data_IF_684141476701
#
_entry.id   IF_684141476701
#
_cell.length_a   1.000
_cell.length_b   1.000
_cell.length_c   1.000
_cell.angle_alpha   90.00
_cell.angle_beta   90.00
_cell.angle_gamma   90.00
#
_symmetry.space_group_name_H-M   'P 1'
#
loop_
_entity.id
_entity.type
_entity.pdbx_description
1 polymer ?
#
# COMPACT_ATOMS: atom_id res chain seq x y z
N UNK A 1 -8.30 15.26 -24.67
CA UNK A 1 -7.22 15.48 -23.40
C UNK A 1 -7.90 16.32 -22.95
N UNK A 2 -8.25 17.62 -23.29
CA UNK A 2 -8.84 18.97 -23.18
C UNK A 2 -9.43 19.56 -21.98
N UNK A 3 -10.82 18.20 -22.14
CA UNK A 3 -11.55 18.21 -21.07
C UNK A 3 -11.55 17.73 -19.90
N UNK A 4 -10.51 16.55 -19.82
CA UNK A 4 -9.74 16.41 -18.20
C UNK A 4 -8.96 17.07 -17.41
N UNK A 5 -8.34 17.63 -18.79
CA UNK A 5 -6.99 18.42 -17.82
C UNK A 5 -7.97 19.93 -17.41
N UNK A 6 -8.74 20.31 -18.12
CA UNK A 6 -9.55 21.19 -17.31
C UNK A 6 -10.67 21.06 -16.35
N UNK A 7 -11.03 19.80 -15.96
CA UNK A 7 -11.70 19.19 -14.72
C UNK A 7 -10.80 19.52 -13.67
N UNK A 8 -9.06 18.48 -14.12
CA UNK A 8 -8.33 18.61 -13.14
C UNK A 8 -8.11 20.12 -12.27
N UNK A 9 -7.43 20.94 -13.48
CA UNK A 9 -7.74 22.50 -13.20
C UNK A 9 -8.32 22.93 -12.34
N UNK A 10 -10.09 23.05 -12.81
CA UNK A 10 -10.89 23.21 -11.68
C UNK A 10 -10.92 22.75 -10.67
N UNK A 11 -10.85 21.42 -10.19
CA UNK A 11 -11.19 21.08 -9.26
C UNK A 11 -9.42 21.56 -7.86
N UNK A 12 -8.37 21.42 -8.77
CA UNK A 12 -7.33 22.43 -7.87
C UNK A 12 -7.40 23.38 -7.39
N UNK A 13 -8.28 24.24 -8.72
CA UNK A 13 -8.65 25.88 -8.47
C UNK A 13 -9.46 25.85 -6.68
N UNK A 14 -10.77 25.33 -7.34
CA UNK A 14 -11.64 25.06 -6.08
C UNK A 14 -10.99 25.15 -4.87
N UNK A 15 -10.08 23.91 -4.50
CA UNK A 15 -9.67 23.63 -3.60
C UNK A 15 -8.38 24.27 -2.32
N UNK A 16 -7.79 25.25 -3.57
CA UNK A 16 -6.57 25.65 -3.42
C UNK A 16 -5.15 24.86 -3.22
N UNK A 17 -5.10 23.37 -3.82
CA UNK A 17 -4.57 22.51 -3.68
C UNK A 17 -3.23 22.91 -5.30
N UNK A 18 -1.98 22.24 -4.81
CA UNK A 18 -1.41 22.15 -5.81
C UNK A 18 -1.51 20.43 -6.30
N UNK A 19 -0.93 20.04 -7.40
CA UNK A 19 -0.32 18.30 -7.71
C UNK A 19 0.08 17.95 -6.60
N UNK A 20 0.95 18.32 -5.85
CA UNK A 20 1.75 17.86 -4.62
C UNK A 20 0.78 17.36 -3.78
N UNK A 21 -0.33 18.39 -3.24
CA UNK A 21 -1.33 18.72 -2.31
C UNK A 21 -2.20 17.78 -2.25
N UNK A 22 -2.87 17.61 -3.30
CA UNK A 22 -3.72 16.71 -4.65
C UNK A 22 -3.57 15.55 -4.28
N UNK A 23 -2.05 15.04 -4.11
CA UNK A 23 -1.54 13.85 -3.90
C UNK A 23 -1.64 13.35 -2.45
N UNK A 24 -0.90 14.41 -1.70
CA UNK A 24 -1.17 13.99 -0.31
C UNK A 24 -2.72 13.77 0.49
N UNK A 25 -3.05 14.48 -0.24
CA UNK A 25 -4.91 14.57 0.51
C UNK A 25 -5.30 13.42 -0.65
N UNK A 26 -5.18 12.69 -1.82
CA UNK A 26 -5.30 10.96 -1.96
C UNK A 26 -4.74 10.17 -0.60
N UNK A 27 -3.70 9.94 -0.33
CA UNK A 27 -3.04 8.69 0.55
C UNK A 27 -3.81 9.27 1.86
N UNK A 28 -4.39 10.68 2.57
CA UNK A 28 -4.57 10.81 3.90
C UNK A 28 -6.02 10.27 3.64
N UNK A 29 -6.83 10.90 2.73
CA UNK A 29 -7.84 10.61 2.47
C UNK A 29 -8.38 8.88 2.15
N UNK A 30 -7.79 8.18 1.28
CA UNK A 30 -7.83 6.89 1.33
C UNK A 30 -7.19 6.06 2.63
N UNK A 31 -6.28 6.83 3.89
CA UNK A 31 -6.40 6.41 5.04
C UNK A 31 -7.50 6.28 6.01
N UNK A 32 -7.89 7.92 5.42
CA UNK A 32 -9.17 7.68 6.92
C UNK A 32 -10.06 6.85 6.35
N UNK A 33 -10.63 6.67 5.13
CA UNK A 33 -11.23 5.74 4.54
C UNK A 33 -11.12 4.70 5.08
N UNK A 34 -10.00 3.72 4.87
CA UNK A 34 -10.03 2.24 5.89
C UNK A 34 -10.29 2.66 7.01
N UNK A 35 -9.66 3.63 7.75
CA UNK A 35 -9.97 4.04 9.42
C UNK A 35 -11.61 3.58 9.52
N UNK A 36 -12.30 4.30 8.91
CA UNK A 36 -13.89 4.91 8.77
C UNK A 36 -14.25 3.39 8.48
N UNK A 37 -13.80 2.11 7.66
CA UNK A 37 -15.16 1.40 7.40
C UNK A 37 -14.50 0.44 8.81
N UNK A 38 -13.41 0.35 9.31
CA UNK A 38 -12.66 -0.40 10.29
C UNK A 38 -13.22 -0.36 11.26
N UNK A 39 -14.07 1.11 11.73
CA UNK A 39 -15.01 1.50 12.82
C UNK A 39 -16.14 0.33 12.72
N UNK A 40 -17.00 0.17 11.34
CA UNK A 40 -18.35 -0.30 10.96
C UNK A 40 -18.36 -0.89 12.46
N UNK A 41 -19.63 -1.23 12.31
CA UNK A 41 -20.10 -2.69 13.23
C UNK A 41 -19.88 -3.60 12.63
N UNK A 42 -19.45 -4.98 13.38
CA UNK A 42 -19.05 -6.15 13.09
C UNK A 42 -19.79 -6.70 11.93
N UNK A 43 -20.81 -6.33 12.37
CA UNK A 43 -22.03 -6.99 10.78
C UNK A 43 -21.72 -6.04 9.46
N UNK A 44 -21.09 -5.12 9.24
CA UNK A 44 -20.71 -4.30 7.93
C UNK A 44 -18.84 -4.59 7.79
N UNK A 45 -18.84 -4.46 9.10
CA UNK A 45 -17.29 -5.19 8.65
C UNK A 45 -16.77 -6.38 7.96
N UNK A 46 -17.15 -7.48 8.62
CA UNK A 46 -17.01 -8.81 7.88
C UNK A 46 -17.49 -9.07 6.65
N UNK A 47 -18.33 -7.91 6.01
CA UNK A 47 -18.88 -7.82 4.87
C UNK A 47 -17.63 -7.13 3.63
N UNK A 48 -16.91 -6.12 3.70
CA UNK A 48 -16.31 -5.56 3.01
C UNK A 48 -14.55 -6.16 3.63
N UNK A 49 -14.33 -6.46 4.22
CA UNK A 49 -12.83 -6.37 5.10
C UNK A 49 -12.12 -7.79 4.89
N UNK A 50 -12.69 -9.01 5.35
CA UNK A 50 -12.51 -10.15 5.42
C UNK A 50 -12.40 -10.57 4.17
N UNK A 51 -10.94 -11.25 3.85
CA UNK A 51 -10.83 -11.99 2.40
C UNK A 51 -9.52 -12.66 2.79
N UNK A 52 -9.80 -13.65 1.40
CA UNK A 52 -8.45 -14.75 1.62
C UNK A 52 -8.98 -16.08 2.18
N UNK A 53 -7.69 -16.71 2.69
CA UNK A 53 -8.08 -17.78 3.39
C UNK A 53 -8.87 -18.10 4.65
N UNK A 54 -8.86 -16.66 5.32
CA UNK A 54 -9.37 -16.35 6.70
C UNK A 54 -11.48 -16.45 6.78
N UNK A 55 -12.05 -16.17 4.50
CA UNK A 55 -13.08 -16.30 4.56
C UNK A 55 -13.58 -17.34 4.69
N UNK A 56 -13.13 -18.51 3.90
CA UNK A 56 -13.63 -19.53 3.62
C UNK A 56 -13.59 -20.45 4.76
N UNK A 57 -13.14 -20.09 6.06
CA UNK A 57 -13.09 -21.21 7.53
C UNK A 57 -14.37 -20.55 7.82
N UNK A 58 -14.76 -19.64 7.50
CA UNK A 58 -15.75 -18.95 8.63
C UNK A 58 -17.16 -19.92 7.86
N UNK A 59 -17.19 -19.95 6.82
CA UNK A 59 -18.58 -20.97 6.33
C UNK A 59 -18.36 -22.79 5.94
N UNK A 60 -17.77 -22.93 6.94
CA UNK A 60 -17.36 -24.41 7.17
C UNK A 60 -17.19 -25.17 8.33
N UNK A 61 -18.44 -24.34 8.55
CA UNK A 61 -19.37 -25.27 10.30
C UNK A 61 -20.42 -25.34 10.32
N UNK A 62 -20.87 -26.02 9.56
CA UNK A 62 -22.39 -26.47 9.71
C UNK A 62 -22.45 -26.58 11.35
N UNK A 63 -24.00 -26.59 11.12
CA UNK A 63 -24.24 -26.36 12.83
C UNK A 63 -25.25 -27.69 13.65
N UNK A 64 -24.27 -28.48 13.81
CA UNK A 64 -24.79 -30.19 14.96
C UNK A 64 -25.57 -29.25 15.94
N UNK A 65 -27.01 -29.26 15.57
CA UNK A 65 -27.91 -29.68 16.75
C UNK A 65 -28.92 -30.29 15.93
N UNK A 66 -29.69 -30.90 16.53
CA UNK A 66 -31.18 -31.50 16.46
C UNK A 66 -32.32 -31.20 16.18
N UNK A 67 -32.92 -31.24 15.16
CA UNK A 67 -33.93 -29.91 14.37
C UNK A 67 -34.84 -30.44 15.58
N UNK A 68 -35.58 -29.95 16.23
CA UNK A 68 -36.88 -29.35 16.77
C UNK A 68 -38.05 -28.15 15.54
N UNK A 69 -38.76 -29.25 15.14
CA UNK A 69 -39.78 -28.73 14.16
C UNK A 69 -40.70 -28.03 14.82
N UNK A 70 -40.51 -26.91 14.62
CA UNK A 70 -41.63 -25.30 14.82
C UNK A 70 -41.97 -24.72 12.88
N UNK A 71 -42.59 -25.02 12.19
CA UNK A 71 -42.90 -24.18 11.23
C UNK A 71 -43.41 -23.20 11.33
N UNK A 72 -42.44 -21.66 11.46
CA UNK A 72 -43.36 -20.40 11.52
C UNK A 72 -42.87 -19.99 10.28
N UNK A 73 -44.21 -19.66 8.94
CA UNK A 73 -44.26 -19.56 7.60
C UNK A 73 -43.04 -17.34 8.17
N UNK A 74 -42.24 -17.43 8.02
CA UNK A 74 -41.86 -15.91 7.65
C UNK A 74 -42.10 -15.79 6.34
N UNK A 75 -42.84 -14.58 5.87
CA UNK A 75 -43.05 -13.97 4.89
C UNK A 75 -41.47 -12.79 4.42
N UNK A 76 -41.12 -13.05 3.29
CA UNK A 76 -40.00 -12.34 2.85
C UNK A 76 -40.20 -10.87 3.36
N UNK A 77 -39.46 -10.24 4.06
CA UNK A 77 -39.20 -8.83 4.49
C UNK A 77 -38.64 -8.46 3.33
N UNK A 78 -39.39 -7.28 3.30
CA UNK A 78 -38.27 -6.42 1.78
C UNK A 78 -37.51 -5.96 2.41
N UNK A 79 -35.76 -6.65 2.03
CA UNK A 79 -34.80 -5.80 3.24
C UNK A 79 -34.75 -4.16 2.02
N UNK A 80 -34.82 -2.98 3.31
CA UNK A 80 -34.78 -1.68 3.08
C UNK A 80 -33.33 -1.81 1.53
N UNK A 81 -33.67 -0.92 0.61
CA UNK A 81 -33.29 -0.50 -0.32
C UNK A 81 -31.96 -0.35 -0.31
N UNK A 82 -31.38 0.11 0.81
CA UNK A 82 -29.78 0.53 1.51
C UNK A 82 -28.77 -0.98 1.37
N UNK A 83 -29.70 -1.64 2.75
CA UNK A 83 -29.39 -3.25 2.25
C UNK A 83 -29.01 -3.77 1.04
N UNK A 84 -29.86 -3.49 0.14
CA UNK A 84 -29.67 -4.45 -1.02
C UNK A 84 -28.72 -3.85 -2.15
N UNK A 85 -27.86 -2.49 -1.71
CA UNK A 85 -27.44 -1.38 -2.55
C UNK A 85 -26.01 -2.16 -1.50
N UNK A 86 -25.62 -2.04 -0.21
CA UNK A 86 -24.51 -3.19 0.38
C UNK A 86 -24.33 -4.49 -0.32
N UNK A 87 -25.38 -4.98 -0.24
CA UNK A 87 -24.88 -6.18 -0.88
C UNK A 87 -24.48 -6.39 -1.85
N UNK A 88 -25.30 -5.88 -2.86
CA UNK A 88 -24.16 -5.59 -4.07
C UNK A 88 -22.86 -5.19 -4.23
N UNK A 89 -22.67 -3.92 -3.62
CA UNK A 89 -21.53 -3.66 -3.30
C UNK A 89 -20.49 -4.76 -3.05
N UNK A 90 -20.83 -5.32 -1.36
CA UNK A 90 -20.11 -6.31 -1.27
C UNK A 90 -19.89 -7.39 -2.12
N UNK A 91 -20.77 -7.97 -3.27
CA UNK A 91 -20.81 -9.23 -3.57
C UNK A 91 -19.72 -9.01 -5.10
N UNK A 92 -19.04 -7.42 -5.00
CA UNK A 92 -18.45 -6.92 -6.03
C UNK A 92 -16.85 -7.34 -5.83
N UNK A 93 -16.55 -9.08 -6.09
CA UNK A 93 -15.05 -9.15 -6.02
C UNK A 93 -14.43 -10.11 -7.13
N UNK A 94 -13.34 -9.37 -6.61
CA UNK A 94 -11.95 -10.10 -7.93
C UNK A 94 -11.18 -11.19 -7.45
N UNK A 95 -10.40 -11.99 -7.76
CA UNK A 95 -10.00 -13.23 -7.98
C UNK A 95 -8.72 -12.44 -7.01
N UNK A 96 -7.82 -13.28 -5.93
CA UNK A 96 -7.04 -13.16 -5.35
C UNK A 96 -5.51 -12.97 -5.91
N UNK A 97 -5.74 -13.73 -6.93
CA UNK A 97 -4.72 -13.80 -7.92
C UNK A 97 -4.38 -11.88 -8.74
N UNK A 98 -5.25 -11.38 -8.55
CA UNK A 98 -5.03 -9.91 -9.64
C UNK A 98 -4.28 -8.94 -7.87
N UNK A 99 -4.06 -9.72 -6.73
CA UNK A 99 -3.06 -9.03 -6.22
C UNK A 99 -1.66 -8.60 -7.19
N UNK A 100 -1.20 -9.88 -7.62
CA UNK A 100 -0.52 -9.14 -8.81
C UNK A 100 -0.16 -8.04 -9.73
N UNK A 101 -1.07 -7.63 -10.20
CA UNK A 101 -1.12 -6.74 -10.79
C UNK A 101 -0.74 -5.37 -10.17
N UNK A 102 -1.30 -5.58 -8.81
CA UNK A 102 -0.38 -4.47 -8.25
C UNK A 102 1.21 -3.65 -8.03
N UNK A 103 1.63 -4.88 -7.97
CA UNK A 103 3.34 -4.68 -8.36
C UNK A 103 3.86 -5.08 -10.26
N UNK A 104 2.74 -4.98 -10.97
CA UNK A 104 2.70 -5.01 -12.34
C UNK A 104 2.59 -3.56 -12.95
N UNK A 105 1.51 -3.17 -12.11
CA UNK A 105 1.46 -1.87 -12.04
C UNK A 105 2.64 -0.69 -11.69
N UNK A 106 2.94 -0.79 -10.64
CA UNK A 106 4.09 -0.18 -10.25
C UNK A 106 5.31 -0.51 -10.69
N UNK A 107 5.49 -1.56 -11.51
CA UNK A 107 7.03 -1.45 -12.35
C UNK A 107 6.63 -0.91 -13.58
N UNK A 108 5.07 -1.25 -14.18
CA UNK A 108 4.84 -0.33 -15.53
C UNK A 108 4.83 1.04 -15.63
N UNK A 109 4.20 2.08 -14.22
CA UNK A 109 4.25 3.24 -14.06
C UNK A 109 5.55 3.73 -13.88
N UNK A 110 6.50 3.24 -12.56
CA UNK A 110 7.82 3.26 -12.60
C UNK A 110 8.59 3.31 -13.97
N UNK A 111 8.54 2.42 -14.58
CA UNK A 111 9.27 2.55 -16.33
C UNK A 111 8.44 3.54 -17.06
N UNK A 112 7.39 3.74 -17.18
CA UNK A 112 6.62 5.29 -17.57
C UNK A 112 7.22 6.88 -17.53
N UNK A 113 7.30 6.89 -15.96
CA UNK A 113 7.48 7.80 -15.43
C UNK A 113 9.11 7.76 -15.80
N UNK A 114 10.11 7.26 -15.64
CA UNK A 114 11.56 6.87 -15.91
C UNK A 114 11.69 7.76 -17.41
N UNK A 115 10.81 6.94 -17.96
CA UNK A 115 11.09 7.63 -19.51
C UNK A 115 10.22 9.05 -19.85
N UNK A 116 9.23 9.79 -18.80
CA UNK A 116 8.92 10.99 -19.22
C UNK A 116 9.82 11.82 -18.48
N UNK A 117 10.47 11.74 -17.41
CA UNK A 117 11.22 12.58 -16.23
C UNK A 117 12.66 12.15 -17.43
N UNK A 118 13.06 11.84 -17.87
CA UNK A 118 14.18 11.57 -19.09
C UNK A 118 14.07 12.30 -20.18
N UNK A 119 13.12 12.07 -20.70
CA UNK A 119 12.50 13.18 -21.94
C UNK A 119 11.73 14.33 -21.33
N UNK A 120 11.76 14.77 -20.44
CA UNK A 120 10.77 15.52 -20.10
C UNK A 120 9.26 15.92 -20.56
N UNK A 121 8.97 14.62 -20.74
CA UNK A 121 7.20 13.74 -21.48
C UNK A 121 6.44 15.18 -21.35
N UNK A 122 5.44 14.83 -21.86
CA UNK A 122 4.04 15.56 -22.11
C UNK A 122 3.20 15.26 -20.32
N UNK A 123 3.45 14.44 -20.00
CA UNK A 123 2.96 14.02 -18.79
C UNK A 123 3.52 14.21 -17.20
N UNK A 124 4.84 14.81 -17.86
CA UNK A 124 5.63 15.18 -16.47
C UNK A 124 5.41 16.80 -16.77
N UNK A 125 5.36 17.17 -17.66
CA UNK A 125 5.08 18.65 -18.16
C UNK A 125 3.74 19.10 -17.18
N UNK A 126 2.58 18.06 -17.87
CA UNK A 126 1.03 18.67 -17.26
C UNK A 126 1.22 18.39 -15.93
N UNK A 127 2.20 17.72 -14.67
CA UNK A 127 2.35 17.89 -13.86
C UNK A 127 2.82 18.65 -13.19
N UNK A 128 3.82 19.24 -13.78
CA UNK A 128 5.17 20.12 -13.24
C UNK A 128 4.44 21.10 -13.32
N UNK A 129 3.30 22.11 -14.21
CA UNK A 129 2.57 22.96 -14.45
C UNK A 129 1.73 22.89 -13.22
N UNK A 130 1.26 22.17 -12.64
CA UNK A 130 0.79 22.45 -11.83
C UNK A 130 0.73 22.32 -10.41
N UNK A 131 2.59 22.40 -10.04
CA UNK A 131 2.93 22.41 -8.84
C UNK A 131 3.05 23.66 -8.84
N UNK A 132 2.99 24.17 -7.39
CA UNK A 132 3.23 25.73 -6.56
C UNK A 132 4.41 25.96 -6.46
N UNK A 133 4.62 27.25 -6.66
CA UNK A 133 6.40 28.01 -6.84
C UNK A 133 7.03 27.75 -5.58
N UNK A 134 5.77 27.39 -4.07
CA UNK A 134 6.29 27.08 -2.87
C UNK A 134 7.31 25.68 -2.88
N UNK A 135 6.55 24.70 -3.90
CA UNK A 135 7.09 23.59 -3.89
C UNK A 135 8.29 22.77 -4.60
N UNK A 136 8.13 24.15 -5.86
CA UNK A 136 8.80 24.00 -7.25
C UNK A 136 10.67 24.37 -6.04
N UNK A 137 10.37 25.43 -5.45
CA UNK A 137 11.32 25.90 -4.74
C UNK A 137 12.40 25.22 -4.00
N UNK A 138 11.56 24.41 -3.15
CA UNK A 138 11.89 23.57 -2.23
C UNK A 138 12.22 22.01 -2.81
N UNK A 139 13.06 22.02 -3.84
CA UNK A 139 12.90 20.19 -4.25
C UNK A 139 14.02 19.68 -4.51
N UNK A 140 13.76 18.64 -4.44
CA UNK A 140 14.90 17.49 -4.49
C UNK A 140 15.83 17.42 -5.29
N UNK A 141 16.84 17.22 -5.11
CA UNK A 141 18.33 16.72 -6.01
C UNK A 141 17.87 16.02 -7.15
N UNK A 142 18.64 15.41 -8.29
CA UNK A 142 18.20 14.72 -9.23
C UNK A 142 19.03 13.74 -8.14
N UNK A 143 19.95 13.34 -7.69
CA UNK A 143 20.14 12.22 -7.32
C UNK A 143 19.46 11.25 -6.29
N UNK A 144 18.70 12.04 -5.32
CA UNK A 144 17.61 12.08 -4.28
C UNK A 144 16.43 11.14 -5.42
N UNK A 145 16.34 12.06 -6.34
CA UNK A 145 15.07 11.66 -7.54
C UNK A 145 15.57 10.46 -8.27
N UNK A 146 16.73 10.19 -8.53
CA UNK A 146 17.02 9.16 -9.40
C UNK A 146 17.57 7.68 -8.51
N UNK A 147 17.83 8.20 -7.22
CA UNK A 147 17.73 6.92 -6.19
C UNK A 147 16.68 6.61 -5.37
N UNK A 148 15.36 7.51 -5.53
CA UNK A 148 14.12 6.71 -5.03
C UNK A 148 13.53 6.21 -5.78
N UNK A 149 13.77 7.03 -7.09
CA UNK A 149 13.20 6.07 -8.03
C UNK A 149 13.70 4.39 -8.36
N UNK A 150 14.66 4.41 -8.19
CA UNK A 150 15.76 2.64 -8.68
C UNK A 150 15.15 2.18 -7.28
N UNK A 151 15.02 3.06 -5.94
CA UNK A 151 14.80 1.90 -4.79
C UNK A 151 13.06 1.74 -5.23
N UNK A 152 12.50 2.24 -5.42
CA UNK A 152 11.13 2.10 -6.03
C UNK A 152 11.00 1.08 -6.68
N UNK A 153 11.68 1.14 -8.03
CA UNK A 153 11.72 -0.11 -9.19
C UNK A 153 12.06 -1.11 -8.84
N UNK A 154 12.97 -1.62 -7.98
CA UNK A 154 13.72 -2.41 -7.37
C UNK A 154 12.72 -3.07 -6.79
N UNK A 155 12.48 -2.14 -5.38
CA UNK A 155 11.05 -2.93 -5.02
C UNK A 155 10.19 -3.29 -5.14
N UNK A 156 9.41 -2.43 -6.40
CA UNK A 156 8.53 -2.77 -7.06
C UNK A 156 8.77 -4.18 -8.23
N UNK A 157 9.91 -4.25 -8.61
CA UNK A 157 10.06 -5.48 -9.41
C UNK A 157 10.88 -7.02 -8.57
N UNK A 158 11.12 -6.90 -7.28
CA UNK A 158 11.18 -8.14 -6.05
C UNK A 158 9.90 -8.46 -5.79
N UNK A 159 9.02 -7.51 -5.65
CA UNK A 159 7.73 -7.87 -5.08
C UNK A 159 6.56 -8.30 -6.52
N UNK A 160 6.92 -7.86 -7.48
CA UNK A 160 6.52 -8.60 -9.12
C UNK A 160 6.96 -10.11 -8.84
N UNK A 161 8.13 -10.22 -8.75
CA UNK A 161 8.98 -11.75 -8.40
C UNK A 161 8.08 -12.63 -7.59
N UNK A 162 8.48 -11.89 -6.75
CA UNK A 162 7.82 -12.88 -5.35
C UNK A 162 6.42 -13.30 -5.26
N UNK A 163 5.46 -12.15 -6.32
CA UNK A 163 4.12 -12.52 -6.87
C UNK A 163 3.89 -13.77 -7.82
N UNK A 164 5.28 -14.18 -8.44
CA UNK A 164 5.13 -14.69 -9.57
C UNK A 164 5.67 -16.24 -8.97
N UNK A 165 6.34 -16.13 -8.09
CA UNK A 165 7.52 -17.42 -7.67
C UNK A 165 6.83 -17.98 -6.47
N UNK A 166 6.08 -17.07 -5.30
CA UNK A 166 6.25 -17.56 -4.44
C UNK A 166 4.13 -17.32 -4.32
N UNK A 167 3.63 -17.24 -5.40
CA UNK A 167 2.07 -17.35 -5.37
C UNK A 167 1.93 -19.03 -5.21
N UNK A 168 0.60 -19.29 -4.76
CA UNK A 168 0.01 -20.74 -4.46
C UNK A 168 -1.40 -20.09 -5.00
N UNK A 169 -2.10 -21.56 -6.08
CA UNK A 169 -3.20 -21.22 -6.37
C UNK A 169 -4.44 -21.36 -5.48
N UNK A 170 -5.68 -20.13 -5.21
CA UNK A 170 -6.49 -19.87 -4.64
C UNK A 170 -7.46 -19.13 -4.35
N UNK A 171 -8.51 -20.46 -4.32
CA UNK A 171 -10.43 -19.72 -4.78
C UNK A 171 -10.47 -18.54 -3.47
N UNK A 172 -9.74 -17.81 -3.32
CA UNK A 172 -10.00 -16.88 -2.44
C UNK A 172 -9.98 -15.10 -2.87
N UNK A 173 -11.03 -14.69 -2.67
CA UNK A 173 -11.52 -13.39 -3.26
C UNK A 173 -11.13 -12.47 -3.09
N UNK A 174 -11.03 -11.22 -2.83
CA UNK A 174 -10.58 -9.83 -2.14
C UNK A 174 -11.78 -9.05 -2.78
N UNK A 175 -12.05 -7.55 -2.23
CA UNK A 175 -13.08 -6.54 -2.65
C UNK A 175 -12.65 -5.88 -3.32
N UNK A 176 -14.00 -5.60 -4.57
CA UNK A 176 -13.31 -4.77 -5.88
C UNK A 176 -12.80 -3.59 -5.80
N UNK A 177 -13.50 -2.65 -4.66
CA UNK A 177 -12.72 -1.64 -4.12
C UNK A 177 -11.44 -1.67 -3.53
N UNK A 178 -11.01 -2.77 -2.51
CA UNK A 178 -9.45 -3.04 -1.89
C UNK A 178 -8.66 -3.13 -3.29
N UNK A 179 -8.97 -3.91 -3.95
CA UNK A 179 -8.34 -3.94 -5.07
C UNK A 179 -7.97 -2.65 -6.01
N UNK A 180 -8.98 -1.93 -6.36
CA UNK A 180 -9.19 -0.70 -7.16
C UNK A 180 -8.05 0.17 -5.99
N UNK A 181 -8.16 0.06 -4.94
CA UNK A 181 -7.37 1.27 -4.22
C UNK A 181 -5.80 1.10 -4.15
N UNK A 182 -5.74 -0.43 -4.15
CA UNK A 182 -4.75 -0.88 -4.66
C UNK A 182 -3.42 -0.47 -5.15
N UNK A 183 -4.38 -0.34 -6.71
CA UNK A 183 -3.30 -0.25 -7.56
C UNK A 183 -3.57 1.49 -7.97
N UNK A 184 -4.47 2.11 -7.30
CA UNK A 184 -4.36 3.69 -7.40
C UNK A 184 -2.74 3.62 -6.42
N UNK A 185 -2.92 3.44 -5.08
CA UNK A 185 -1.72 3.21 -4.44
C UNK A 185 -0.65 3.31 -5.09
N UNK A 186 -0.12 2.31 -6.05
CA UNK A 186 0.80 1.99 -6.66
C UNK A 186 1.10 2.99 -7.81
N UNK A 187 -0.14 3.45 -8.42
CA UNK A 187 0.26 4.71 -9.73
C UNK A 187 0.38 5.89 -8.26
N UNK A 188 -0.36 6.11 -7.87
CA UNK A 188 0.17 7.58 -6.90
C UNK A 188 1.79 7.48 -6.40
N UNK A 189 2.02 6.18 -5.89
CA UNK A 189 3.40 5.94 -5.33
C UNK A 189 4.58 6.08 -6.16
N UNK A 190 4.37 5.42 -7.85
CA UNK A 190 5.10 5.82 -8.89
C UNK A 190 5.47 7.38 -9.10
N UNK A 191 4.76 8.71 -8.41
CA UNK A 191 5.08 9.73 -8.43
C UNK A 191 5.54 10.53 -7.45
N UNK A 192 5.34 9.96 -6.11
CA UNK A 192 5.20 10.36 -5.25
C UNK A 192 6.65 10.51 -4.81
N UNK A 193 7.82 9.23 -5.52
CA UNK A 193 9.64 9.21 -5.12
C UNK A 193 9.91 10.47 -6.21
N UNK A 194 9.32 11.06 -6.52
CA UNK A 194 10.20 11.88 -7.70
C UNK A 194 9.26 13.67 -7.53
N UNK A 195 7.76 13.32 -7.05
CA UNK A 195 6.91 14.46 -7.44
C UNK A 195 7.80 15.97 -6.41
N UNK A 196 8.08 15.85 -5.49
CA UNK A 196 8.83 16.72 -4.73
C UNK A 196 10.14 17.49 -5.24
N UNK A 197 10.22 16.97 -6.66
CA UNK A 197 11.79 17.01 -7.23
C UNK A 197 11.42 17.84 -8.49
N UNK A 198 10.09 17.84 -8.92
CA UNK A 198 9.93 18.75 -9.86
C UNK A 198 9.89 20.19 -10.45
N UNK A 199 10.99 20.68 -9.20
CA UNK A 199 11.79 21.67 -9.36
C UNK A 199 12.68 22.04 -10.41
N UNK A 200 13.51 20.81 -9.35
CA UNK A 200 15.15 20.66 -10.25
C UNK A 200 14.71 19.90 -11.43
N UNK A 201 13.87 18.92 -11.39
CA UNK A 201 13.63 18.46 -13.19
C UNK A 201 13.29 19.74 -14.10
N UNK A 202 12.61 20.71 -14.15
CA UNK A 202 12.38 21.96 -14.76
C UNK A 202 13.20 22.67 -15.12
N UNK A 203 14.29 23.09 -13.87
CA UNK A 203 15.43 23.15 -13.91
C UNK A 203 16.62 22.73 -15.40
N UNK A 204 16.64 21.57 -15.20
CA UNK A 204 17.42 21.26 -15.84
C UNK A 204 17.33 19.74 -16.39
N UNK A 205 17.16 19.26 -17.53
CA UNK A 205 17.47 17.64 -17.35
C UNK A 205 18.46 17.02 -17.19
N UNK A 206 18.13 15.66 -16.86
CA UNK A 206 19.59 14.63 -15.84
C UNK A 206 19.81 14.41 -17.45
N UNK A 207 21.46 14.03 -16.75
CA UNK A 207 22.28 14.41 -17.68
C UNK A 207 23.20 12.63 -17.24
N UNK A 208 23.84 11.68 -17.62
CA UNK A 208 24.82 11.34 -17.62
C UNK A 208 25.59 11.59 -16.29
N UNK A 209 26.08 12.24 -16.33
CA UNK A 209 27.12 12.64 -15.09
C UNK A 209 26.17 12.37 -13.61
N UNK A 210 24.85 12.52 -14.11
CA UNK A 210 24.02 12.23 -12.61
C UNK A 210 23.94 11.21 -11.88
N UNK A 211 24.26 10.57 -13.03
CA UNK A 211 24.26 8.52 -12.69
C UNK A 211 25.93 8.28 -11.67
N UNK A 212 26.88 9.08 -12.21
CA UNK A 212 28.25 9.06 -11.97
C UNK A 212 28.24 8.76 -10.55
N UNK A 213 28.48 7.80 -9.50
CA UNK A 213 28.57 8.38 -7.99
C UNK A 213 30.34 8.74 -7.76
N UNK A 214 30.39 9.86 -7.93
CA UNK A 214 31.85 10.82 -7.89
C UNK A 214 31.95 11.49 -6.78
N UNK A 215 30.75 11.68 -5.64
CA UNK A 215 30.87 12.51 -4.09
C UNK A 215 30.55 11.48 -3.45
N UNK A 216 30.64 11.69 -2.04
CA UNK A 216 30.60 11.39 -1.01
C UNK A 216 29.18 10.87 -0.81
N UNK A 217 28.58 9.92 -0.13
CA UNK A 217 27.12 9.75 0.15
C UNK A 217 26.23 11.35 0.82
N UNK A 218 25.55 11.65 1.27
CA UNK A 218 25.09 12.45 2.09
C UNK A 218 24.92 11.63 2.99
N UNK A 219 24.76 12.32 4.39
CA UNK A 219 24.49 12.15 5.66
C UNK A 219 23.66 10.94 5.72
N UNK A 220 22.33 11.65 5.44
CA UNK A 220 20.92 10.95 5.47
C UNK A 220 20.61 9.55 3.84
N UNK A 221 21.94 9.35 2.80
CA UNK A 221 22.20 8.84 2.04
C UNK A 221 22.42 7.15 2.79
N UNK A 222 23.88 8.13 3.46
CA UNK A 222 23.99 6.64 4.20
C UNK A 222 23.73 5.81 5.29
N UNK A 223 22.63 6.99 5.97
CA UNK A 223 21.77 6.28 7.15
C UNK A 223 20.57 5.51 6.26
N UNK A 224 19.83 6.20 5.48
CA UNK A 224 18.91 5.03 5.17
C UNK A 224 18.38 4.42 3.96
N UNK A 225 19.95 4.97 3.08
CA UNK A 225 19.70 3.60 1.91
C UNK A 225 20.15 2.49 2.87
N UNK A 226 20.74 1.85 3.75
CA UNK A 226 21.42 0.38 4.13
C UNK A 226 20.04 0.03 4.82
N UNK A 227 18.86 0.99 5.83
CA UNK A 227 17.98 0.65 6.54
C UNK A 227 17.26 0.27 5.15
N UNK A 228 16.90 0.28 4.34
CA UNK A 228 16.05 0.61 2.56
C UNK A 228 16.08 -1.09 2.44
N UNK A 229 17.54 -1.12 2.15
CA UNK A 229 17.95 -2.54 1.83
C UNK A 229 17.89 -3.66 2.81
N UNK A 230 18.27 -3.49 4.26
CA UNK A 230 18.03 -4.56 4.90
C UNK A 230 16.72 -4.89 5.18
N UNK A 231 15.47 -3.99 5.46
CA UNK A 231 14.09 -3.79 5.20
C UNK A 231 13.34 -4.63 4.10
N UNK A 232 13.73 -4.46 2.98
CA UNK A 232 13.82 -5.12 1.63
C UNK A 232 14.00 -6.80 2.22
N UNK A 233 15.44 -6.71 2.02
CA UNK A 233 15.63 -8.33 2.44
C UNK A 233 14.98 -8.83 3.47
N UNK A 234 14.73 -8.57 4.35
CA UNK A 234 13.67 -8.70 5.81
C UNK A 234 12.49 -9.12 5.45
N UNK A 235 12.14 -8.72 4.22
CA UNK A 235 10.80 -8.39 3.61
C UNK A 235 10.20 -10.01 3.12
N UNK A 236 11.73 -9.76 1.76
CA UNK A 236 11.52 -10.89 1.10
C UNK A 236 11.77 -12.15 1.56
N UNK A 237 12.47 -12.49 2.98
CA UNK A 237 12.91 -13.41 4.14
C UNK A 237 11.66 -13.54 4.64
N UNK A 238 11.04 -13.31 5.19
CA UNK A 238 9.55 -13.15 5.72
C UNK A 238 8.42 -13.77 4.91
N UNK A 239 8.75 -13.47 3.33
CA UNK A 239 7.57 -14.07 2.26
C UNK A 239 7.96 -15.24 1.82
N UNK A 240 9.40 -15.49 1.78
CA UNK A 240 10.16 -16.83 1.03
C UNK A 240 10.16 -17.93 2.62
N UNK A 241 10.03 -17.06 3.68
CA UNK A 241 9.59 -18.36 4.65
C UNK A 241 8.40 -18.74 4.53
N UNK A 242 7.24 -17.68 4.80
CA UNK A 242 5.57 -17.89 4.68
C UNK A 242 5.13 -18.62 3.41
N UNK A 243 6.23 -18.72 2.39
CA UNK A 243 5.35 -19.47 0.91
C UNK A 243 6.25 -21.04 1.28
N UNK A 244 7.16 -21.33 2.04
CA UNK A 244 7.74 -22.53 2.61
C UNK A 244 6.56 -23.30 3.44
N UNK A 245 6.21 -23.02 4.08
CA UNK A 245 5.17 -23.33 5.46
C UNK A 245 4.25 -24.17 4.40
N UNK A 246 3.71 -24.89 5.46
CA UNK A 246 2.47 -26.00 4.88
C UNK A 246 1.34 -24.91 5.19
N UNK A 247 0.03 -24.76 4.42
CA UNK A 247 -0.59 -24.41 4.82
C UNK A 247 -1.51 -24.30 6.41
N UNK A 248 -2.04 -23.03 6.99
CA UNK A 248 -2.42 -23.11 7.98
C UNK A 248 -1.34 -23.61 9.59
N UNK A 249 -0.24 -23.49 8.79
CA UNK A 249 0.63 -23.63 10.29
C UNK A 249 1.13 -22.16 10.61
N UNK A 250 1.36 -22.51 12.34
CA UNK A 250 1.53 -21.04 12.82
C UNK A 250 3.28 -20.71 12.14
N UNK A 251 3.65 -19.60 11.80
CA UNK A 251 4.97 -19.49 11.85
C UNK A 251 6.19 -19.74 13.18
N UNK A 252 7.44 -20.20 12.71
CA UNK A 252 8.04 -20.54 14.20
C UNK A 252 9.53 -19.81 13.72
N UNK A 253 9.37 -19.09 12.75
CA UNK A 253 10.98 -18.70 12.07
C UNK A 253 11.07 -17.35 13.29
N UNK A 254 12.38 -16.99 13.81
CA UNK A 254 12.61 -16.27 14.97
C UNK A 254 12.27 -14.38 14.44
N UNK A 255 12.28 -14.08 13.38
CA UNK A 255 11.17 -12.95 12.72
C UNK A 255 9.75 -12.47 13.42
N UNK A 256 9.44 -13.80 13.58
CA UNK A 256 7.72 -14.07 14.37
C UNK A 256 7.75 -14.31 15.49
N UNK A 257 8.55 -14.51 16.48
CA UNK A 257 8.75 -14.42 17.66
C UNK A 257 7.91 -13.92 18.30
N UNK A 258 8.66 -12.16 17.93
CA UNK A 258 8.08 -11.23 18.91
C UNK A 258 6.82 -10.60 17.97
N UNK A 259 6.48 -10.76 16.91
CA UNK A 259 5.86 -9.75 15.66
C UNK A 259 4.92 -11.31 14.91
N UNK A 260 3.88 -10.51 14.68
CA UNK A 260 2.53 -11.32 14.35
C UNK A 260 3.01 -11.24 12.70
N UNK A 261 3.33 -10.35 12.55
CA UNK A 261 3.73 -9.94 10.26
C UNK A 261 4.51 -9.19 10.69
N UNK A 262 6.14 -9.65 10.87
CA UNK A 262 7.53 -9.11 10.50
C UNK A 262 7.67 -8.00 9.34
N UNK A 263 7.04 -8.82 8.14
CA UNK A 263 7.09 -8.61 6.77
C UNK A 263 6.40 -6.99 6.92
N UNK A 264 5.03 -6.73 7.22
CA UNK A 264 4.48 -5.92 7.50
C UNK A 264 5.25 -4.28 7.92
N UNK A 265 6.06 -5.06 9.23
CA UNK A 265 7.06 -3.87 9.76
C UNK A 265 7.95 -3.38 9.15
N UNK A 266 8.50 -4.71 8.13
CA UNK A 266 9.38 -4.18 6.98
C UNK A 266 8.93 -3.35 5.92
N UNK A 267 8.17 -3.27 5.41
CA UNK A 267 6.94 -2.50 4.56
C UNK A 267 6.74 -1.27 5.26
N UNK A 268 6.75 -1.10 5.98
CA UNK A 268 6.74 0.36 6.79
C UNK A 268 7.72 0.81 6.59
N UNK A 269 9.11 0.17 7.24
CA UNK A 269 10.02 0.95 7.31
C UNK A 269 10.92 0.98 6.29
N UNK A 270 10.44 0.05 4.59
CA UNK A 270 10.80 0.70 3.30
C UNK A 270 10.41 1.52 3.12
N UNK A 271 8.63 2.53 3.19
CA UNK A 271 8.35 3.37 2.92
C UNK A 271 8.82 4.69 4.23
N UNK A 272 9.04 4.29 5.16
CA UNK A 272 9.55 5.60 5.91
C UNK A 272 11.34 5.78 5.78
N UNK A 273 12.08 4.65 5.35
CA UNK A 273 13.27 5.26 4.61
C UNK A 273 13.53 5.86 3.60
N UNK A 274 12.21 5.63 2.58
CA UNK A 274 11.95 6.55 1.00
C UNK A 274 11.57 7.63 1.83
N UNK A 275 10.75 7.75 2.26
CA UNK A 275 10.45 9.25 3.21
C UNK A 275 11.48 10.23 3.43
N UNK A 276 12.57 9.52 4.20
CA UNK A 276 13.88 10.05 4.78
C UNK A 276 14.73 9.96 3.48
N UNK A 277 15.03 10.08 2.47
CA UNK A 277 15.56 9.83 1.22
C UNK A 277 15.18 10.91 0.30
N UNK A 278 14.00 10.50 0.59
CA UNK A 278 13.56 11.98 -0.86
C UNK A 278 13.47 13.62 -0.36
N UNK A 279 13.49 13.37 0.99
CA UNK A 279 13.15 15.05 1.88
C UNK A 279 13.59 16.13 0.76
N UNK A 280 12.84 16.95 0.43
CA UNK A 280 13.54 17.95 -0.41
C UNK A 280 14.17 19.17 0.43
N UNK A 281 14.78 20.13 -0.16
CA UNK A 281 15.80 20.54 0.56
C UNK A 281 14.92 21.89 1.74
N UNK A 282 15.85 21.61 2.74
CA UNK A 282 15.06 22.35 3.74
C UNK A 282 14.18 21.68 4.67
N UNK A 283 14.08 20.14 4.46
CA UNK A 283 12.67 19.17 5.05
C UNK A 283 13.71 18.03 5.73
N UNK A 284 13.21 17.97 6.75
CA UNK A 284 13.59 16.29 7.24
C UNK A 284 13.05 15.08 6.65
N UNK A 285 11.75 15.37 6.03
CA UNK A 285 11.31 14.21 5.84
C UNK A 285 9.69 14.73 4.37
N UNK A 286 10.26 13.32 3.73
CA UNK A 286 9.14 13.97 2.48
C UNK A 286 7.71 13.34 2.81
N UNK A 287 6.85 14.56 2.84
CA UNK A 287 5.41 14.79 3.08
C UNK A 287 4.87 14.16 2.17
N UNK A 288 4.63 13.92 1.59
CA UNK A 288 3.85 13.13 0.35
C UNK A 288 4.53 11.48 0.43
N UNK A 289 5.68 11.06 0.50
CA UNK A 289 5.54 9.84 0.72
C UNK A 289 5.43 9.12 2.39
N UNK A 290 5.68 10.29 3.28
CA UNK A 290 4.97 10.18 4.60
C UNK A 290 3.56 9.85 4.83
N UNK A 291 2.67 10.24 3.98
CA UNK A 291 1.40 9.83 3.54
C UNK A 291 1.01 8.66 3.10
N UNK A 292 1.92 8.16 2.38
CA UNK A 292 1.79 7.38 1.33
C UNK A 292 2.57 6.25 2.94
N UNK A 293 3.17 6.47 3.47
CA UNK A 293 3.46 5.04 4.37
C UNK A 293 2.29 5.45 5.51
N UNK A 294 1.86 6.13 5.92
CA UNK A 294 0.83 6.58 7.03
C UNK A 294 -0.40 5.28 6.17
N UNK A 295 -1.04 5.83 4.85
CA UNK A 295 -1.77 4.61 4.32
C UNK A 295 -1.09 2.92 4.61
N UNK A 296 -0.18 2.68 4.23
CA UNK A 296 0.85 1.23 4.03
C UNK A 296 0.57 0.76 5.95
N UNK A 297 1.02 1.55 6.67
CA UNK A 297 0.81 1.62 8.09
C UNK A 297 -0.58 0.69 8.83
N UNK A 298 -1.95 2.23 8.25
CA UNK A 298 -2.99 1.43 8.82
C UNK A 298 -3.74 0.35 7.55
N UNK A 299 -3.22 -0.05 6.67
CA UNK A 299 -3.98 -0.83 5.97
C UNK A 299 -3.52 -2.15 6.72
N UNK A 300 -1.88 -2.25 6.47
CA UNK A 300 -1.37 -3.24 7.48
C UNK A 300 -1.61 -3.35 8.53
N UNK A 301 -1.69 -2.40 9.48
CA UNK A 301 -1.87 -2.58 11.06
C UNK A 301 -3.89 -3.51 11.37
N UNK A 302 -4.02 -3.27 10.49
CA UNK A 302 -6.23 -3.90 10.73
C UNK A 302 -5.93 -5.28 9.96
N UNK A 303 -5.31 -4.94 8.51
CA UNK A 303 -4.46 -6.97 8.21
C UNK A 303 -4.01 -7.47 9.28
N UNK A 304 -2.99 -6.73 9.98
CA UNK A 304 -2.53 -7.62 11.35
C UNK A 304 -3.01 -8.20 12.13
N UNK A 305 -4.26 -7.26 12.59
CA UNK A 305 -5.56 -7.12 13.72
C UNK A 305 -5.97 -8.60 13.05
N UNK A 306 -6.69 -8.43 12.05
CA UNK A 306 -7.63 -10.03 11.50
C UNK A 306 -6.35 -11.38 11.49
N UNK A 307 -5.37 -10.72 11.11
CA UNK A 307 -4.46 -12.57 11.32
C UNK A 307 -4.30 -12.86 12.51
N UNK A 308 -3.80 -11.80 13.48
CA UNK A 308 -3.80 -12.30 15.05
C UNK A 308 -5.23 -12.85 15.60
N UNK A 309 -6.27 -12.61 15.49
CA UNK A 309 -8.06 -12.94 15.59
C UNK A 309 -7.73 -14.33 15.23
N UNK A 310 -7.33 -14.43 14.00
CA UNK A 310 -7.61 -15.73 13.09
C UNK A 310 -6.24 -16.52 13.60
N UNK A 311 -5.23 -16.75 13.84
CA UNK A 311 -4.15 -17.31 15.20
C UNK A 311 -4.91 -17.83 16.23
N UNK A 312 -5.21 -16.08 16.64
CA UNK A 312 -6.11 -16.85 18.72
C UNK A 312 -7.02 -18.13 18.01
N UNK A 313 -7.91 -17.95 17.05
CA UNK A 313 -9.30 -18.71 16.88
C UNK A 313 -8.68 -20.01 16.46
N UNK A 314 -7.17 -20.42 15.72
CA UNK A 314 -7.00 -21.79 15.08
C UNK A 314 -6.05 -22.21 16.16
N UNK A 315 -5.08 -21.41 16.77
CA UNK A 315 -4.14 -22.24 17.83
C UNK A 315 -4.45 -21.72 19.34
N UNK A 316 -5.38 -20.94 19.64
CA UNK A 316 -5.61 -20.51 21.15
C UNK A 316 -4.66 -19.46 21.03
N UNK A 317 -4.85 -19.01 22.67
CA UNK A 317 -4.78 -17.45 22.79
C UNK A 317 -2.94 -17.54 23.16
N UNK A 318 -2.66 -18.59 23.70
CA UNK A 318 -1.06 -18.89 23.93
C UNK A 318 -0.36 -18.83 22.83
N UNK A 319 -0.77 -18.99 21.79
CA UNK A 319 0.05 -18.57 20.21
C UNK A 319 0.38 -17.54 20.29
N UNK A 320 -0.38 -16.40 20.53
CA UNK A 320 0.11 -14.76 20.16
C UNK A 320 0.44 -14.42 22.00
N UNK A 321 0.48 -15.01 22.39
CA UNK A 321 1.38 -14.14 24.07
C UNK A 321 2.38 -13.58 24.20
N UNK A 322 2.78 -12.31 24.37
CA UNK A 322 3.58 -11.84 24.48
C UNK A 322 4.19 -11.29 23.24
N UNK A 323 3.41 -11.43 21.92
CA UNK A 323 4.03 -11.00 20.47
C UNK A 323 3.10 -9.63 19.91
N UNK A 324 3.72 -8.28 19.64
CA UNK A 324 3.14 -7.16 18.95
C UNK A 324 2.64 -7.63 17.23
N UNK A 325 1.46 -6.88 17.13
CA UNK A 325 1.20 -6.73 16.18
C UNK A 325 2.36 -6.43 14.56
N UNK A 326 2.76 -5.12 14.25
CA UNK A 326 3.59 -4.88 13.87
C UNK A 326 4.79 -4.11 14.73
N UNK A 327 4.32 -3.17 15.50
CA UNK A 327 5.30 -2.26 15.77
C UNK A 327 5.80 -2.68 17.53
N UNK A 328 6.87 -2.75 17.23
CA UNK A 328 7.20 -3.30 18.51
C UNK A 328 7.43 -2.61 20.06
N UNK A 329 6.92 -2.68 21.13
CA UNK A 329 6.37 -2.01 22.09
C UNK A 329 5.06 -0.78 22.35
N UNK A 330 4.25 -0.90 21.11
CA UNK A 330 3.10 0.04 20.50
C UNK A 330 2.40 -0.78 20.15
N UNK A 331 2.22 -2.02 19.19
CA UNK A 331 1.51 -2.66 18.28
C UNK A 331 1.44 -3.69 18.17
#
# INVERSE_FOLDING_TARGET
MDMLAGLVDTALASTHMDAIDALRAFFILASCTILSVSLLPDSLHSRFVIYGARATSTDSKPPSTPASTTSSSSSPSSSPATTRILDFLASLRVPHSYFTQFYVASVAASAFWGVQLLCRGAAFQAFATRVSPDHLQRSMTINQILLCWVCMLLQGVRRMYECFVFSRPSASRMWFIHWLVGLAFYLGMSVAVWAEGAGTLLARPIALDDVKVTIAPSLRTFLFLPIFLLASGLQHDAHHYLFSLKKYTLPTHPLFHRLVCPHYTAECVIYLSLAFLAAPQGETINKTILAAMAFVAINLGLTTANTRRWYIQRFGRSSMQGKWNMIPGMY
#
